data_IF_919400093204
#
_entry.id   IF_919400093204
#
_cell.length_a   1.000
_cell.length_b   1.000
_cell.length_c   1.000
_cell.angle_alpha   90.00
_cell.angle_beta   90.00
_cell.angle_gamma   90.00
#
_symmetry.space_group_name_H-M   'P 1'
#
loop_
_entity.id
_entity.type
_entity.pdbx_description
1 polymer ?
#
# COMPACT_ATOMS: atom_id res chain seq x y z
N UNK A 1 13.52 -0.79 6.21
CA UNK A 1 12.08 -0.43 5.77
C UNK A 1 12.11 -1.61 5.02
N UNK A 2 11.39 -2.96 4.65
CA UNK A 2 10.99 -3.83 3.52
C UNK A 2 9.90 -3.72 3.02
N UNK A 3 9.61 -3.75 1.94
CA UNK A 3 8.92 -4.03 1.15
C UNK A 3 8.10 -5.09 0.45
N UNK A 4 7.03 -5.53 0.33
CA UNK A 4 6.18 -6.61 -0.08
C UNK A 4 4.93 -6.05 -0.66
N UNK A 5 5.20 -7.28 -2.14
CA UNK A 5 4.65 -6.71 -3.30
C UNK A 5 3.09 -7.99 -3.45
N UNK A 6 1.99 -7.80 -3.57
CA UNK A 6 1.31 -9.35 -3.79
C UNK A 6 0.46 -9.22 -5.17
N UNK A 7 0.26 -10.43 -5.97
CA UNK A 7 -0.82 -10.32 -6.96
C UNK A 7 -1.62 -9.92 -6.95
N UNK A 8 -1.97 -9.81 -5.47
CA UNK A 8 -3.54 -9.97 -5.31
C UNK A 8 -4.10 -11.36 -5.54
N UNK A 9 -5.60 -11.51 -5.71
CA UNK A 9 -6.35 -12.68 -5.90
C UNK A 9 -7.68 -12.09 -6.72
N UNK A 10 -7.85 -13.11 -8.01
CA UNK A 10 -9.17 -12.61 -8.52
C UNK A 10 -10.37 -13.28 -7.64
N UNK A 11 -11.37 -12.26 -7.74
CA UNK A 11 -12.24 -11.89 -6.84
C UNK A 11 -13.34 -13.22 -8.31
N UNK A 12 -13.38 -12.65 -9.21
CA UNK A 12 -14.64 -13.65 -10.43
C UNK A 12 -14.17 -15.26 -10.21
N UNK A 13 -12.93 -15.45 -9.95
CA UNK A 13 -12.73 -16.98 -10.31
C UNK A 13 -12.60 -17.55 -8.65
N UNK A 14 -12.88 -17.41 -7.65
CA UNK A 14 -13.07 -17.78 -6.31
C UNK A 14 -14.63 -17.55 -5.94
N UNK A 15 -14.59 -18.35 -4.82
CA UNK A 15 -15.96 -18.18 -4.41
C UNK A 15 -16.11 -17.49 -3.48
N UNK A 16 -17.33 -16.77 -2.50
CA UNK A 16 -17.64 -15.93 -1.69
C UNK A 16 -16.93 -16.25 -0.29
N UNK A 17 -17.12 -17.60 0.14
CA UNK A 17 -16.82 -18.26 1.57
C UNK A 17 -14.97 -18.20 1.36
N UNK A 18 -14.39 -18.72 0.09
CA UNK A 18 -12.97 -18.69 -0.10
C UNK A 18 -12.33 -16.93 0.30
N UNK A 19 -13.18 -15.83 -0.23
CA UNK A 19 -13.02 -14.76 -0.27
C UNK A 19 -12.83 -13.82 1.46
N UNK A 20 -13.93 -14.10 1.79
CA UNK A 20 -13.83 -13.96 3.51
C UNK A 20 -12.56 -15.23 4.37
N UNK A 21 -12.71 -16.34 3.86
CA UNK A 21 -11.69 -16.89 5.01
C UNK A 21 -10.32 -16.32 4.55
N UNK A 22 -10.10 -15.52 3.12
CA UNK A 22 -8.60 -14.43 2.48
C UNK A 22 -8.64 -13.41 3.63
N UNK A 23 -9.96 -13.08 3.75
CA UNK A 23 -10.03 -11.50 4.70
C UNK A 23 -9.85 -11.46 5.81
N UNK A 24 -10.08 -13.00 6.57
CA UNK A 24 -9.85 -13.34 7.75
C UNK A 24 -8.28 -13.60 7.85
N UNK A 25 -7.76 -14.48 6.93
CA UNK A 25 -6.45 -14.34 6.90
C UNK A 25 -5.48 -13.20 7.11
N UNK A 26 -5.82 -12.14 5.92
CA UNK A 26 -5.19 -11.02 5.84
C UNK A 26 -5.56 -10.60 7.52
N UNK A 27 -6.32 -10.17 8.20
CA UNK A 27 -6.43 -9.51 9.48
C UNK A 27 -5.78 -10.29 10.47
N UNK A 28 -5.83 -11.99 10.39
CA UNK A 28 -4.96 -12.71 11.48
C UNK A 28 -3.20 -12.17 11.14
N UNK A 29 -2.73 -11.51 9.97
CA UNK A 29 -1.74 -11.30 9.22
C UNK A 29 -0.97 -10.04 10.16
N UNK A 30 -2.22 -8.80 10.07
CA UNK A 30 -1.77 -7.84 10.51
C UNK A 30 -1.86 -7.78 12.18
N UNK A 31 -3.04 -8.79 13.21
CA UNK A 31 -2.84 -9.24 13.82
C UNK A 31 -1.26 -9.65 14.57
N UNK A 32 -1.01 -10.64 14.02
CA UNK A 32 0.08 -11.26 14.47
C UNK A 32 1.76 -10.59 14.24
N UNK A 33 1.88 -9.51 13.56
CA UNK A 33 2.54 -8.55 13.21
C UNK A 33 2.76 -7.62 13.97
N UNK A 34 1.19 -6.94 14.31
CA UNK A 34 0.88 -6.16 15.72
C UNK A 34 1.34 -7.25 17.06
N UNK A 35 1.23 -7.89 17.41
CA UNK A 35 1.61 -8.45 18.23
C UNK A 35 3.16 -9.09 18.93
N UNK A 36 4.15 -9.58 17.65
CA UNK A 36 5.33 -9.55 17.66
C UNK A 36 5.83 -8.01 18.43
N UNK A 37 5.46 -6.95 17.38
CA UNK A 37 6.39 -5.84 17.31
C UNK A 37 5.93 -4.63 17.96
N UNK A 38 4.78 -4.74 18.17
CA UNK A 38 3.91 -3.69 18.94
C UNK A 38 4.40 -2.48 18.49
N UNK A 39 4.36 -0.86 19.10
CA UNK A 39 5.10 0.17 18.76
C UNK A 39 6.07 0.40 18.12
N UNK A 40 7.12 -0.79 17.63
CA UNK A 40 7.99 -1.10 17.24
C UNK A 40 8.07 -1.10 15.71
N UNK A 41 6.86 -1.37 15.50
CA UNK A 41 6.22 -1.34 13.72
C UNK A 41 5.33 -0.63 13.62
N UNK A 42 5.62 0.26 12.39
CA UNK A 42 4.40 0.78 11.21
C UNK A 42 4.34 0.16 10.17
N UNK A 43 3.30 -0.30 9.83
CA UNK A 43 2.59 -0.89 8.65
C UNK A 43 2.36 0.07 7.77
N UNK A 44 2.55 0.16 6.10
CA UNK A 44 1.61 0.87 5.32
C UNK A 44 1.09 -0.25 4.07
N UNK A 45 -0.01 -0.65 3.93
CA UNK A 45 -0.62 -1.16 2.84
C UNK A 45 -0.80 0.42 1.44
N UNK A 46 -0.65 -0.31 0.75
CA UNK A 46 -0.80 0.53 -0.46
C UNK A 46 -1.50 -0.37 -2.06
N UNK A 47 -2.44 0.40 -2.27
CA UNK A 47 -3.31 -0.25 -3.19
C UNK A 47 -2.86 1.09 -4.80
N UNK A 48 -1.97 0.79 -5.60
CA UNK A 48 -1.81 1.62 -6.67
C UNK A 48 -2.69 0.94 -7.89
N UNK A 49 -3.50 2.29 -8.69
CA UNK A 49 -3.79 1.66 -10.16
C UNK A 49 -3.53 2.59 -11.02
N UNK A 50 -2.74 1.88 -11.61
CA UNK A 50 -1.51 2.96 -12.69
C UNK A 50 -1.83 2.53 -14.34
N UNK A 51 -1.86 3.53 -14.75
CA UNK A 51 -1.90 3.25 -16.42
C UNK A 51 -0.62 2.47 -16.84
N UNK A 52 -1.20 1.20 -17.84
CA UNK A 52 0.29 0.38 -18.56
C UNK A 52 -0.14 0.63 -20.03
N UNK A 53 1.36 0.78 -20.37
CA UNK A 53 1.46 1.03 -22.01
C UNK A 53 2.02 -0.11 -22.37
N UNK A 54 1.28 -0.52 -23.65
CA UNK A 54 1.70 -1.51 -24.12
C UNK A 54 2.86 -1.67 -25.13
N UNK A 55 4.33 -1.20 -24.33
CA UNK A 55 5.54 -0.94 -25.01
C UNK A 55 6.69 -2.39 -25.42
N UNK A 56 6.02 -3.33 -25.28
CA UNK A 56 7.17 -4.18 -25.72
C UNK A 56 7.01 -4.82 -27.25
N UNK A 57 8.24 -4.74 -27.79
CA UNK A 57 8.25 -5.23 -29.08
C UNK A 57 7.94 -6.40 -29.68
N UNK A 58 7.30 -7.42 -29.34
CA UNK A 58 7.38 -8.56 -29.86
C UNK A 58 8.01 -8.44 -31.52
N UNK A 59 9.10 -9.73 -31.32
CA UNK A 59 9.51 -10.36 -32.16
C UNK A 59 9.34 -11.55 -33.00
N UNK A 60 8.65 -12.39 -33.43
CA UNK A 60 8.67 -13.78 -33.96
C UNK A 60 9.45 -13.98 -34.98
N UNK A 61 9.17 -15.27 -35.26
CA UNK A 61 10.44 -15.64 -36.62
C UNK A 61 9.37 -16.07 -37.65
N UNK A 62 8.15 -16.10 -37.65
CA UNK A 62 7.24 -16.63 -38.28
C UNK A 62 6.31 -15.50 -38.62
N UNK A 63 6.23 -15.04 -39.82
CA UNK A 63 5.56 -13.61 -40.37
C UNK A 63 3.98 -13.85 -39.80
N UNK A 64 3.60 -15.07 -40.36
CA UNK A 64 1.96 -15.29 -39.76
C UNK A 64 1.67 -14.91 -37.96
N UNK A 65 2.87 -15.40 -37.49
CA UNK A 65 2.83 -15.23 -35.84
C UNK A 65 3.16 -13.71 -35.53
N UNK A 66 3.99 -13.33 -36.09
CA UNK A 66 3.90 -11.21 -36.43
C UNK A 66 3.10 -10.70 -36.35
N UNK A 67 1.96 -11.19 -37.59
CA UNK A 67 0.78 -10.64 -38.13
C UNK A 67 -0.28 -10.79 -36.94
N UNK A 68 -0.38 -12.03 -36.20
CA UNK A 68 -0.94 -12.03 -35.44
C UNK A 68 -1.08 -11.27 -34.00
N UNK A 69 0.30 -11.31 -33.28
CA UNK A 69 0.75 -10.70 -32.11
C UNK A 69 0.49 -9.21 -32.77
N UNK A 70 0.87 -8.43 -33.54
CA UNK A 70 0.41 -7.01 -33.74
C UNK A 70 -1.07 -6.81 -33.88
N UNK A 71 -1.67 -7.76 -34.82
CA UNK A 71 -3.08 -7.49 -34.32
C UNK A 71 -3.76 -7.38 -32.94
N UNK A 72 -3.42 -8.39 -32.49
CA UNK A 72 -3.81 -8.51 -31.26
C UNK A 72 -3.30 -7.72 -30.07
N UNK A 73 -2.36 -7.04 -29.90
CA UNK A 73 -1.44 -6.26 -29.50
C UNK A 73 -1.85 -5.05 -29.67
N UNK A 74 -2.63 -4.28 -31.00
CA UNK A 74 -2.88 -2.86 -31.52
C UNK A 74 -3.43 -2.10 -30.57
N UNK A 75 -5.13 -2.85 -30.03
CA UNK A 75 -5.84 -2.21 -29.11
C UNK A 75 -5.46 -1.65 -27.62
N UNK A 76 -4.09 -2.87 -27.11
CA UNK A 76 -3.42 -2.55 -26.24
C UNK A 76 -2.20 -1.42 -26.42
N UNK A 77 -1.95 -1.06 -27.23
CA UNK A 77 -1.05 0.24 -27.64
C UNK A 77 -1.60 1.42 -27.82
N UNK A 78 -3.14 1.59 -27.53
CA UNK A 78 -3.82 2.57 -28.36
C UNK A 78 -4.70 2.78 -27.33
N UNK A 79 -5.31 1.77 -26.26
CA UNK A 79 -6.14 1.72 -25.16
C UNK A 79 -5.68 2.31 -23.33
N UNK A 80 -6.21 3.12 -22.72
CA UNK A 80 -5.72 3.01 -21.30
C UNK A 80 -6.10 2.18 -20.98
N UNK A 81 -5.42 1.30 -20.73
CA UNK A 81 -5.45 0.27 -19.61
C UNK A 81 -4.76 0.30 -18.18
N UNK A 82 -5.19 0.03 -17.14
CA UNK A 82 -5.20 0.08 -16.00
C UNK A 82 -4.30 -1.44 -14.84
N UNK A 83 -3.37 -1.19 -14.57
CA UNK A 83 -3.21 -2.28 -13.49
C UNK A 83 -3.51 -2.02 -12.16
N UNK A 84 -3.58 -3.17 -11.02
CA UNK A 84 -4.00 -2.48 -9.56
C UNK A 84 -3.06 -3.38 -9.18
N UNK A 85 -2.46 -2.59 -8.27
CA UNK A 85 -1.08 -3.29 -7.70
C UNK A 85 -1.19 -3.66 -5.97
N UNK A 86 -1.12 -4.63 -5.34
CA UNK A 86 -1.06 -4.25 -3.65
C UNK A 86 0.67 -4.78 -3.13
N UNK A 87 0.91 -3.79 -2.10
CA UNK A 87 1.81 -3.97 -1.44
C UNK A 87 1.72 -3.47 0.29
N UNK A 88 2.71 -3.84 0.96
CA UNK A 88 2.65 -3.60 2.35
C UNK A 88 4.27 -3.66 2.70
N UNK A 89 4.57 -2.11 3.08
CA UNK A 89 5.53 -1.52 3.72
C UNK A 89 5.60 -1.58 5.33
N UNK A 90 6.86 -2.62 5.67
CA UNK A 90 6.90 -2.96 6.83
C UNK A 90 8.16 -2.02 7.53
N UNK A 91 7.65 -1.38 8.66
CA UNK A 91 8.77 -0.16 9.09
C UNK A 91 9.29 -0.06 10.34
N UNK A 92 9.97 -1.02 10.61
CA UNK A 92 10.50 -1.04 11.73
C UNK A 92 11.81 -0.64 12.46
N UNK A 93 11.64 0.31 13.78
CA UNK A 93 12.43 0.87 15.28
C UNK A 93 13.09 -0.01 15.15
N UNK A 94 13.96 -0.29 15.00
CA UNK A 94 15.80 -0.82 15.66
C UNK A 94 16.48 0.50 16.61
N UNK A 95 17.16 -0.43 17.30
CA UNK A 95 18.74 0.46 18.15
C UNK A 95 19.29 -0.32 17.38
N UNK A 96 19.70 -1.17 17.52
CA UNK A 96 21.33 -1.51 17.23
C UNK A 96 20.68 -2.41 15.33
N UNK A 97 21.84 -2.45 14.31
CA UNK A 97 21.69 -2.95 12.82
C UNK A 97 21.33 -4.34 12.91
N UNK A 98 21.97 -4.83 13.48
CA UNK A 98 21.96 -6.47 13.07
C UNK A 98 20.53 -7.02 13.87
N UNK A 99 20.06 -6.89 14.85
CA UNK A 99 19.00 -6.57 15.98
C UNK A 99 18.07 -6.46 14.95
N UNK A 100 17.69 -5.38 13.99
CA UNK A 100 16.68 -5.10 13.28
C UNK A 100 16.84 -5.62 12.06
N UNK A 101 17.74 -6.34 11.87
CA UNK A 101 17.76 -7.16 10.22
C UNK A 101 17.77 -8.47 10.66
N UNK A 102 17.96 -8.93 11.85
CA UNK A 102 17.35 -10.09 12.50
C UNK A 102 15.31 -10.10 12.16
N UNK A 103 15.00 -9.05 12.98
CA UNK A 103 13.78 -8.95 13.93
C UNK A 103 13.12 -8.97 12.06
N UNK A 104 13.27 -8.15 11.38
CA UNK A 104 12.99 -8.04 10.32
C UNK A 104 12.84 -8.92 9.38
N UNK A 105 13.80 -9.64 8.97
CA UNK A 105 13.58 -11.24 8.65
C UNK A 105 12.93 -12.34 9.19
N UNK A 106 12.66 -12.17 10.59
CA UNK A 106 11.73 -12.73 10.82
C UNK A 106 10.25 -12.51 10.77
N UNK A 107 9.80 -10.99 10.40
CA UNK A 107 8.76 -10.94 10.08
C UNK A 107 8.41 -11.02 8.78
N UNK A 108 9.33 -11.11 7.58
CA UNK A 108 9.35 -10.92 6.43
C UNK A 108 8.88 -12.55 6.47
N UNK A 109 9.77 -13.30 6.87
CA UNK A 109 9.25 -15.18 6.84
C UNK A 109 8.14 -15.30 7.53
N UNK A 110 7.11 -14.85 8.39
CA UNK A 110 6.04 -14.52 8.88
C UNK A 110 4.84 -14.53 7.53
N UNK A 111 5.40 -13.14 7.37
CA UNK A 111 4.96 -12.40 5.93
C UNK A 111 4.73 -13.60 4.65
N UNK A 112 5.69 -14.13 4.76
CA UNK A 112 5.50 -14.71 3.47
C UNK A 112 4.73 -16.29 3.44
N UNK A 113 4.80 -16.71 4.82
CA UNK A 113 4.05 -17.42 5.12
C UNK A 113 2.46 -17.80 5.45
N UNK A 114 2.06 -16.18 6.32
CA UNK A 114 0.35 -16.23 6.22
C UNK A 114 0.16 -15.44 4.72
N UNK A 115 0.86 -14.67 4.01
CA UNK A 115 0.09 -14.45 2.58
C UNK A 115 0.43 -15.20 1.57
N UNK A 116 0.95 -16.38 1.41
CA UNK A 116 1.32 -17.22 0.58
C UNK A 116 0.59 -17.19 -0.24
N UNK A 117 -1.53 -17.25 0.05
CA UNK A 117 -2.45 -17.46 -1.32
C UNK A 117 -2.23 -16.43 -1.71
N UNK A 118 -1.21 -15.00 -1.33
CA UNK A 118 -1.40 -13.73 -2.29
C UNK A 118 -0.12 -13.72 -2.73
N UNK A 119 0.54 -14.89 -3.26
CA UNK A 119 2.00 -14.84 -4.00
C UNK A 119 2.96 -14.00 -3.62
N UNK A 120 3.48 -13.72 -2.02
CA UNK A 120 4.09 -12.76 -2.09
C UNK A 120 5.59 -12.55 -2.55
N UNK A 121 6.03 -11.30 -3.03
CA UNK A 121 7.19 -10.86 -3.91
C UNK A 121 7.86 -10.35 -2.37
N UNK A 122 8.79 -10.75 -1.83
CA UNK A 122 9.79 -9.19 -1.35
C UNK A 122 10.68 -8.86 -1.73
N UNK A 123 10.70 -7.43 -1.87
CA UNK A 123 11.66 -6.23 -2.39
C UNK A 123 12.84 -6.43 -2.47
N UNK A 124 13.63 -6.39 -3.17
CA UNK A 124 15.16 -6.63 -2.66
C UNK A 124 15.81 -5.64 -3.56
N UNK A 125 17.59 -6.22 -4.26
CA UNK A 125 18.08 -5.68 -4.99
C UNK A 125 18.39 -6.44 -6.47
N UNK A 126 18.12 -5.53 -7.38
CA UNK A 126 18.22 -6.58 -8.28
C UNK A 126 20.17 -6.20 -9.07
N UNK A 127 20.84 -7.45 -9.74
CA UNK A 127 21.96 -6.99 -10.11
C UNK A 127 21.66 -6.99 -11.77
N UNK A 128 22.40 -5.71 -12.10
CA UNK A 128 22.36 -5.87 -13.89
C UNK A 128 23.30 -6.77 -14.62
N UNK A 129 23.29 -6.70 -15.72
CA UNK A 129 24.24 -8.19 -16.60
C UNK A 129 25.71 -7.13 -16.72
N UNK A 130 26.00 -6.03 -16.19
CA UNK A 130 26.85 -5.15 -16.08
C UNK A 130 27.33 -4.67 -14.71
N UNK A 131 26.71 -5.70 -13.43
CA UNK A 131 27.07 -5.62 -12.55
C UNK A 131 26.48 -4.16 -11.39
N UNK A 132 25.73 -3.65 -11.72
CA UNK A 132 25.08 -2.80 -10.99
C UNK A 132 24.21 -2.87 -10.11
N UNK A 133 24.04 -2.58 -8.64
CA UNK A 133 22.67 -2.98 -8.49
C UNK A 133 21.71 -1.85 -8.56
N UNK A 134 20.92 -2.39 -8.49
CA UNK A 134 19.40 -1.38 -8.87
C UNK A 134 18.33 -1.97 -7.37
N UNK A 135 17.66 -0.94 -6.92
CA UNK A 135 16.69 -1.33 -5.64
C UNK A 135 15.14 -1.33 -6.29
N UNK A 136 14.62 -2.40 -5.94
CA UNK A 136 13.29 -2.34 -6.35
C UNK A 136 12.46 -1.34 -5.37
N UNK A 137 12.77 -1.85 -4.31
CA UNK A 137 11.84 -0.93 -3.18
C UNK A 137 11.72 0.87 -3.69
N UNK A 138 13.36 1.14 -4.07
CA UNK A 138 13.39 3.00 -4.88
C UNK A 138 12.64 2.78 -5.83
N UNK A 139 12.80 1.77 -6.73
CA UNK A 139 11.88 1.44 -7.83
C UNK A 139 10.04 1.94 -7.89
N UNK A 140 9.88 1.30 -6.64
CA UNK A 140 8.73 1.21 -6.42
C UNK A 140 8.40 2.53 -6.03
N UNK A 141 9.15 3.56 -4.64
CA UNK A 141 8.87 4.47 -3.92
C UNK A 141 8.95 5.35 -5.47
N UNK A 142 9.44 5.55 -6.72
CA UNK A 142 9.78 6.63 -7.89
C UNK A 142 8.15 6.31 -8.22
N UNK A 143 7.67 5.23 -8.24
CA UNK A 143 6.06 5.13 -8.73
C UNK A 143 5.14 6.36 -8.09
N UNK A 144 5.13 5.83 -6.93
CA UNK A 144 4.60 6.96 -6.21
C UNK A 144 4.68 8.31 -5.71
N UNK A 145 5.99 8.58 -6.25
CA UNK A 145 6.06 10.34 -6.07
C UNK A 145 6.37 11.05 -7.37
N UNK A 146 6.60 9.91 -8.54
CA UNK A 146 6.71 10.73 -9.74
C UNK A 146 5.98 10.23 -10.74
N UNK A 147 5.00 9.24 -10.32
CA UNK A 147 3.86 8.39 -11.20
C UNK A 147 4.62 7.97 -12.29
N UNK A 148 5.58 7.43 -12.29
CA UNK A 148 6.13 6.21 -13.31
C UNK A 148 7.53 5.63 -12.37
N UNK A 149 7.56 4.43 -12.86
CA UNK A 149 8.58 3.33 -12.66
C UNK A 149 9.86 4.02 -12.90
N UNK A 150 11.29 3.76 -12.04
CA UNK A 150 12.55 4.50 -12.59
C UNK A 150 13.21 3.39 -12.07
N UNK A 151 14.37 2.91 -12.40
CA UNK A 151 15.71 1.90 -12.38
C UNK A 151 16.47 2.95 -10.97
N UNK A 152 16.21 2.89 -9.77
CA UNK A 152 17.11 3.47 -9.16
C UNK A 152 18.34 2.51 -8.48
N UNK A 153 19.45 3.24 -9.28
CA UNK A 153 20.78 2.46 -8.72
C UNK A 153 20.79 2.76 -7.51
N UNK A 154 21.83 1.71 -7.08
CA UNK A 154 22.34 1.74 -5.48
C UNK A 154 24.02 2.30 -5.52
N UNK A 155 23.70 3.59 -5.17
CA UNK A 155 24.79 4.35 -4.98
C UNK A 155 25.18 5.05 -3.56
N UNK A 156 26.22 5.97 -3.33
CA UNK A 156 26.37 7.19 -2.47
C UNK A 156 25.28 7.67 -1.94
N UNK A 157 24.22 7.88 -2.88
CA UNK A 157 23.63 8.95 -2.85
C UNK A 157 22.46 8.55 -1.96
N UNK A 158 21.62 8.78 -0.90
CA UNK A 158 20.58 8.36 0.14
C UNK A 158 19.45 7.93 -1.13
N UNK A 159 18.91 6.55 -0.75
CA UNK A 159 17.63 6.25 -1.61
C UNK A 159 16.82 7.71 -1.84
N UNK A 160 16.05 7.92 -0.59
CA UNK A 160 15.32 8.72 -0.40
C UNK A 160 15.94 9.98 -1.83
N UNK A 161 16.53 10.35 -1.87
CA UNK A 161 17.04 11.53 -3.13
C UNK A 161 17.15 10.97 -4.29
N UNK A 162 17.20 10.29 -4.56
CA UNK A 162 17.59 9.31 -5.59
C UNK A 162 16.86 8.67 -6.21
N UNK A 163 15.47 8.76 -5.74
CA UNK A 163 14.05 8.42 -5.80
C UNK A 163 13.37 9.89 -6.73
N UNK A 164 13.70 11.09 -5.86
CA UNK A 164 13.14 11.99 -6.64
C UNK A 164 13.44 12.35 -7.83
N UNK A 165 12.77 12.15 -9.28
CA UNK A 165 12.87 12.96 -10.30
C UNK A 165 11.82 13.44 -11.06
N UNK A 166 11.07 14.44 -10.21
CA UNK A 166 9.79 15.40 -10.04
C UNK A 166 10.01 16.46 -9.43
N UNK A 167 9.65 17.17 -9.98
CA UNK A 167 8.87 18.50 -9.22
C UNK A 167 7.70 18.85 -8.41
N UNK A 168 7.26 18.98 -7.75
CA UNK A 168 5.94 18.85 -6.80
C UNK A 168 5.37 20.21 -6.24
N UNK A 169 4.38 20.94 -7.06
CA UNK A 169 4.10 22.08 -6.84
C UNK A 169 2.55 22.11 -6.05
N UNK A 170 2.71 22.40 -4.62
CA UNK A 170 1.61 22.79 -3.64
C UNK A 170 0.82 23.73 -3.27
N UNK A 171 1.35 24.97 -4.49
CA UNK A 171 0.93 26.46 -4.48
C UNK A 171 -0.95 26.07 -4.64
N UNK A 172 -1.47 25.65 -5.28
CA UNK A 172 -2.98 25.40 -5.58
C UNK A 172 -3.99 24.86 -4.46
N UNK A 173 -3.94 24.99 -3.31
CA UNK A 173 -5.07 24.79 -2.60
C UNK A 173 -5.39 23.18 -3.12
N UNK A 174 -6.21 23.23 -4.11
CA UNK A 174 -7.36 22.50 -4.39
C UNK A 174 -6.35 21.04 -5.63
N UNK A 175 -5.22 21.23 -6.13
CA UNK A 175 -4.43 19.96 -6.47
C UNK A 175 -2.99 20.39 -6.21
N UNK A 176 -2.34 18.92 -6.37
CA UNK A 176 -0.94 18.81 -6.41
C UNK A 176 -0.89 18.89 -7.98
N UNK A 177 0.35 19.12 -8.46
CA UNK A 177 0.89 19.75 -9.56
C UNK A 177 2.32 18.67 -9.70
N UNK A 178 2.28 17.72 -10.03
CA UNK A 178 3.64 16.95 -10.29
C UNK A 178 4.46 17.09 -11.60
N UNK A 179 5.18 17.37 -12.05
CA UNK A 179 6.42 17.62 -13.40
C UNK A 179 7.30 16.54 -13.29
N UNK A 180 7.12 15.45 -13.81
CA UNK A 180 8.88 14.38 -13.46
C UNK A 180 9.47 14.71 -14.67
N UNK A 181 10.78 14.29 -14.63
CA UNK A 181 11.32 14.77 -16.23
C UNK A 181 10.92 13.95 -17.33
N UNK A 182 10.07 12.88 -16.94
CA UNK A 182 9.41 11.78 -18.26
C UNK A 182 8.14 11.96 -17.56
N UNK A 183 7.38 12.02 -19.21
CA UNK A 183 6.00 11.44 -19.15
C UNK A 183 4.86 12.56 -18.50
N UNK A 184 4.96 14.15 -18.48
CA UNK A 184 4.68 15.34 -18.58
C UNK A 184 4.19 15.69 -17.59
N UNK A 185 3.02 16.82 -17.62
CA UNK A 185 2.57 17.34 -16.09
C UNK A 185 1.78 16.62 -16.21
N UNK A 186 1.35 16.14 -14.44
CA UNK A 186 0.34 15.39 -14.11
C UNK A 186 -0.29 16.16 -12.56
N UNK A 187 -1.46 16.12 -12.68
CA UNK A 187 -2.42 16.69 -11.28
C UNK A 187 -2.96 15.53 -10.79
N UNK A 188 -3.24 15.57 -9.33
CA UNK A 188 -3.94 14.79 -8.10
C UNK A 188 -4.48 15.94 -7.47
N UNK A 189 -5.50 15.28 -6.59
CA UNK A 189 -6.29 16.02 -5.42
C UNK A 189 -6.12 14.85 -4.50
N UNK A 190 -5.47 15.27 -3.35
CA UNK A 190 -5.78 14.64 -2.06
C UNK A 190 -6.62 14.12 -1.21
N UNK A 191 -7.24 13.14 -0.76
CA UNK A 191 -8.20 13.16 0.04
C UNK A 191 -7.74 12.65 1.37
N UNK A 192 -8.09 12.86 2.83
CA UNK A 192 -7.53 12.19 3.40
C UNK A 192 -9.30 12.03 4.80
N UNK A 193 -8.84 10.45 4.94
CA UNK A 193 -9.74 9.80 5.81
C UNK A 193 -9.33 9.27 7.02
N UNK A 194 -9.93 10.13 7.39
CA UNK A 194 -9.42 9.71 9.47
C UNK A 194 -10.75 9.48 10.07
N UNK A 195 -11.65 8.50 9.55
CA UNK A 195 -12.39 8.02 9.96
C UNK A 195 -12.66 6.39 10.89
N UNK A 196 -12.89 6.23 11.85
CA UNK A 196 -13.44 4.90 12.15
C UNK A 196 -14.97 4.07 11.64
N UNK A 197 -14.96 3.56 10.43
CA UNK A 197 -15.92 3.47 10.00
C UNK A 197 -17.02 1.95 10.92
N UNK A 198 -17.88 3.03 10.86
CA UNK A 198 -19.13 1.94 12.16
C UNK A 198 -19.33 0.42 11.83
N UNK A 199 -19.28 0.26 10.15
CA UNK A 199 -19.08 -0.86 9.24
C UNK A 199 -18.17 -1.70 9.32
N UNK A 200 -17.25 -1.33 10.44
CA UNK A 200 -15.81 -1.91 10.43
C UNK A 200 -15.56 -2.67 8.82
N UNK A 201 -14.19 -3.60 8.61
CA UNK A 201 -13.67 -3.70 7.23
C UNK A 201 -14.22 -4.58 6.73
N UNK A 202 -14.52 -5.05 5.48
CA UNK A 202 -15.80 -6.12 5.31
C UNK A 202 -14.76 -6.27 4.10
N UNK A 203 -14.39 -7.53 3.05
CA UNK A 203 -14.08 -8.05 1.71
C UNK A 203 -14.92 -7.00 0.59
N UNK A 204 -14.34 -6.52 -0.43
CA UNK A 204 -14.91 -5.83 -0.96
C UNK A 204 -14.90 -4.29 -0.79
N UNK A 205 -14.61 -3.74 0.39
CA UNK A 205 -14.79 -2.00 1.01
C UNK A 205 -14.07 -0.95 -0.36
N UNK A 206 -13.10 -1.73 -1.35
CA UNK A 206 -12.48 -0.98 -2.18
C UNK A 206 -12.64 -0.97 -3.48
N UNK A 207 -13.53 -1.89 -3.22
CA UNK A 207 -13.75 -2.45 -5.21
C UNK A 207 -14.05 -0.90 -6.11
N UNK A 208 -15.58 -0.49 -5.43
CA UNK A 208 -16.12 0.69 -5.95
C UNK A 208 -14.80 1.60 -6.47
N UNK A 209 -13.77 1.63 -5.64
CA UNK A 209 -12.45 2.50 -6.11
C UNK A 209 -11.68 2.06 -7.08
N UNK A 210 -11.25 0.65 -6.61
CA UNK A 210 -11.05 0.04 -8.04
C UNK A 210 -11.25 -0.13 -9.24
N UNK A 211 -12.60 -0.09 -9.70
CA UNK A 211 -13.54 0.34 -11.05
C UNK A 211 -13.41 1.49 -11.38
N UNK A 212 -12.65 2.52 -10.73
CA UNK A 212 -13.07 4.01 -11.53
C UNK A 212 -11.93 4.04 -12.44
N UNK A 213 -12.17 4.60 -13.94
CA UNK A 213 -11.24 4.63 -14.60
C UNK A 213 -10.20 5.95 -14.96
N UNK A 214 -9.45 6.01 -13.85
CA UNK A 214 -8.46 6.59 -13.23
C UNK A 214 -7.36 6.12 -12.55
N UNK A 215 -6.34 6.69 -12.46
CA UNK A 215 -5.23 6.45 -11.49
C UNK A 215 -5.21 7.00 -10.15
N UNK A 216 -4.78 5.89 -9.07
CA UNK A 216 -4.83 6.15 -7.58
C UNK A 216 -3.91 5.92 -7.01
N UNK A 217 -3.17 6.27 -5.93
CA UNK A 217 -2.74 5.58 -4.96
C UNK A 217 -3.61 5.49 -3.54
N UNK A 218 -4.21 4.43 -2.84
CA UNK A 218 -4.32 4.39 -1.73
C UNK A 218 -3.52 3.89 -0.81
N UNK A 219 -3.10 4.86 0.34
CA UNK A 219 -2.47 4.23 1.20
C UNK A 219 -3.12 4.21 2.55
N UNK A 220 -2.51 3.35 3.47
CA UNK A 220 -3.73 3.26 4.77
C UNK A 220 -2.13 2.74 5.56
N UNK A 221 -2.46 3.59 7.23
CA UNK A 221 -1.08 3.44 7.84
C UNK A 221 -1.38 2.97 9.06
N UNK A 222 -1.32 1.19 9.38
CA UNK A 222 -1.52 1.18 10.49
C UNK A 222 -0.27 1.44 11.66
N UNK A 223 -0.44 1.77 12.77
CA UNK A 223 0.26 1.93 14.16
C UNK A 223 -0.11 1.11 15.08
N UNK A 224 0.57 0.17 15.85
CA UNK A 224 0.53 -0.68 16.86
C UNK A 224 0.20 0.28 18.06
N UNK A 225 -0.96 0.18 18.85
CA UNK A 225 -0.52 0.58 20.37
C UNK A 225 -1.02 -0.14 21.46
N UNK A 226 -0.47 -0.32 22.60
CA UNK A 226 -1.23 -0.98 23.77
C UNK A 226 -2.62 -0.46 23.96
N UNK A 227 -3.38 -1.27 24.32
CA UNK A 227 -4.77 -1.99 24.55
C UNK A 227 -5.10 -0.51 25.78
N UNK A 228 -4.45 -0.80 26.70
CA UNK A 228 -4.51 0.50 27.60
C UNK A 228 -5.07 1.64 27.23
N UNK A 229 -3.49 2.02 26.59
CA UNK A 229 -3.20 3.34 26.24
C UNK A 229 -3.75 4.25 25.18
N UNK A 230 -4.17 3.09 23.94
CA UNK A 230 -5.58 3.31 23.10
C UNK A 230 -7.02 3.33 23.70
N UNK A 231 -7.08 2.72 24.83
CA UNK A 231 -8.86 3.33 25.20
C UNK A 231 -8.22 4.52 25.92
N UNK A 232 -7.41 4.69 26.42
CA UNK A 232 -7.18 6.17 27.01
C UNK A 232 -7.08 7.24 26.05
N UNK A 233 -6.08 7.15 25.14
CA UNK A 233 -6.24 8.36 23.87
C UNK A 233 -8.26 8.26 23.57
N UNK A 234 -8.62 7.15 23.37
CA UNK A 234 -10.08 7.64 22.68
C UNK A 234 -10.90 8.00 23.87
N UNK A 235 -10.83 7.77 25.25
CA UNK A 235 -11.30 8.44 26.02
C UNK A 235 -11.26 9.65 26.80
N UNK A 236 -9.96 10.41 25.81
CA UNK A 236 -9.62 11.75 25.78
C UNK A 236 -10.38 12.49 24.74
N UNK A 237 -10.42 11.53 23.21
CA UNK A 237 -11.05 12.14 22.10
C UNK A 237 -12.74 12.35 22.13
N UNK A 238 -13.16 11.61 23.24
CA UNK A 238 -14.64 11.55 23.06
C UNK A 238 -14.83 12.72 24.03
N UNK A 239 -14.14 12.91 25.15
CA UNK A 239 -14.47 14.09 26.34
C UNK A 239 -13.92 15.37 25.24
N UNK A 240 -12.86 15.52 24.49
CA UNK A 240 -12.36 16.91 23.49
C UNK A 240 -13.93 16.41 22.68
N UNK A 241 -13.96 15.77 21.86
CA UNK A 241 -15.18 16.30 20.97
C UNK A 241 -16.70 16.39 21.35
N UNK A 242 -17.19 16.08 22.71
CA UNK A 242 -18.06 16.05 23.65
C UNK A 242 -18.06 17.44 24.26
N UNK A 243 -17.38 17.94 24.18
CA UNK A 243 -17.25 19.29 24.54
C UNK A 243 -17.08 20.19 24.07
N UNK A 244 -17.14 20.25 22.50
CA UNK A 244 -17.60 20.87 21.10
C UNK A 244 -18.39 21.11 20.37
N UNK A 245 -19.17 19.36 20.54
CA UNK A 245 -20.55 19.16 20.23
C UNK A 245 -20.92 17.93 20.32
N UNK A 246 -22.40 18.41 21.33
CA UNK A 246 -22.53 17.02 22.10
C UNK A 246 -23.41 16.32 21.37
N UNK A 247 -23.40 14.77 21.56
CA UNK A 247 -23.75 13.89 20.64
C UNK A 247 -23.74 13.84 19.45
N UNK A 248 -22.41 13.48 18.59
CA UNK A 248 -22.59 13.38 17.27
C UNK A 248 -22.13 11.87 17.35
N UNK A 249 -22.78 11.38 16.24
CA UNK A 249 -22.12 9.59 15.42
C UNK A 249 -20.59 9.67 16.00
N UNK A 250 -20.09 10.61 15.49
CA UNK A 250 -18.30 10.02 16.01
C UNK A 250 -18.09 9.96 17.49
N UNK A 251 -18.85 10.65 18.13
CA UNK A 251 -18.37 10.37 19.41
C UNK A 251 -19.04 8.59 20.02
N UNK A 252 -20.29 8.36 19.36
CA UNK A 252 -20.90 7.28 19.55
C UNK A 252 -19.99 5.91 19.28
N UNK A 253 -19.16 6.26 17.57
CA UNK A 253 -18.82 5.82 17.49
C UNK A 253 -17.14 5.45 17.75
N UNK A 254 -16.70 6.15 18.48
CA UNK A 254 -15.47 6.22 19.72
C UNK A 254 -16.20 5.40 20.73
N UNK A 255 -17.40 5.26 21.38
CA UNK A 255 -17.39 4.56 22.55
C UNK A 255 -17.76 3.37 22.22
N UNK A 256 -18.33 2.66 20.88
CA UNK A 256 -18.34 2.00 20.26
C UNK A 256 -17.01 0.99 20.06
N UNK A 257 -15.84 1.80 19.72
CA UNK A 257 -14.61 1.55 19.90
C UNK A 257 -14.18 0.84 21.09
N UNK A 258 -14.34 1.97 22.10
CA UNK A 258 -13.59 1.68 23.14
C UNK A 258 -13.97 0.08 24.01
N UNK A 259 -15.57 0.04 23.73
CA UNK A 259 -16.45 -1.11 24.07
C UNK A 259 -15.83 -2.58 23.28
N UNK A 260 -15.47 -2.26 22.26
CA UNK A 260 -15.02 -3.29 21.47
C UNK A 260 -13.48 -3.62 21.80
N UNK A 261 -12.87 -2.99 22.13
CA UNK A 261 -11.16 -2.71 22.04
C UNK A 261 -11.35 -3.50 23.81
N UNK A 262 -12.57 -3.07 24.89
CA UNK A 262 -12.39 -3.56 26.36
C UNK A 262 -12.98 -5.08 25.99
N UNK A 263 -13.51 -5.42 25.20
CA UNK A 263 -14.41 -6.98 24.89
C UNK A 263 -13.53 -7.94 24.12
N UNK A 264 -12.65 -6.90 23.07
CA UNK A 264 -11.47 -7.84 22.65
C UNK A 264 -11.96 -8.20 21.23
N UNK A 265 -12.87 -8.01 20.91
CA UNK A 265 -14.23 -8.15 19.54
C UNK A 265 -13.45 -7.36 18.46
N UNK A 266 -12.82 -6.26 18.44
CA UNK A 266 -12.08 -5.16 17.40
C UNK A 266 -10.84 -5.18 17.46
N UNK A 267 -9.66 -5.62 16.53
CA UNK A 267 -8.47 -5.41 17.01
C UNK A 267 -7.32 -4.83 16.84
N UNK A 268 -7.94 -3.91 15.09
CA UNK A 268 -7.79 -3.03 14.47
C UNK A 268 -7.90 -1.96 14.55
N UNK A 269 -6.80 -1.09 14.84
CA UNK A 269 -7.47 0.64 15.42
C UNK A 269 -6.41 1.23 14.13
N UNK A 270 -6.49 2.05 13.15
CA UNK A 270 -6.00 2.96 12.45
C UNK A 270 -5.52 4.30 13.01
N UNK A 271 -4.35 4.57 13.21
CA UNK A 271 -4.07 5.72 14.07
C UNK A 271 -3.26 6.04 12.95
N UNK A 272 -3.15 7.38 12.04
CA UNK A 272 -2.28 8.07 11.32
C UNK A 272 -1.76 8.90 11.95
N UNK A 273 -0.15 8.91 11.99
CA UNK A 273 0.93 9.43 12.77
C UNK A 273 0.35 10.90 12.32
N UNK A 274 0.34 12.18 13.43
CA UNK A 274 0.72 13.60 12.77
C UNK A 274 2.30 14.27 12.17
#
# INVERSE_FOLDING_TARGET
>A
MSLIQLKGVSSETRSDNELIQLFHNLNRYFLALGKKEGKHLMLQTYITKTGIELDTQYTLPLPALQDFVDAYTAPFRNGTFFQVGYSIALILKYREVDEGIERMSDLLSLSSTLLAEYDPVIMGLEESEHGALFSQIGRYFSLLINGHEKDVLVSDTRLGDAIIDSVTNFENYDFVENRPNRGGQRFATTFDLRDYPSGGTYPGMWDEAIEQQFEFTLVQTFLFEDRNKAKDKFKKHVADLGSVERDSKQTEELENAIDAITLATRRLVVITPR
#
